data_IF_346473625126
#
_entry.id   IF_346473625126
#
_cell.length_a   1.000
_cell.length_b   1.000
_cell.length_c   1.000
_cell.angle_alpha   90.00
_cell.angle_beta   90.00
_cell.angle_gamma   90.00
#
_symmetry.space_group_name_H-M   'P 1'
#
loop_
_entity.id
_entity.type
_entity.pdbx_description
1 polymer ?
#
# COMPACT_ATOMS: atom_id res chain seq x y z
N UNK A 1 21.53 -15.34 -4.97
CA UNK A 1 21.09 -14.56 -5.79
C UNK A 1 23.01 -13.69 -6.85
N UNK A 2 23.68 -14.48 -7.08
CA UNK A 2 24.59 -13.44 -7.36
C UNK A 2 24.95 -12.74 -8.73
N UNK A 3 23.86 -12.47 -9.65
CA UNK A 3 24.02 -11.97 -10.88
C UNK A 3 22.61 -11.23 -11.56
N UNK A 4 22.12 -10.91 -10.44
CA UNK A 4 20.79 -10.07 -10.50
C UNK A 4 21.13 -8.48 -10.70
N UNK A 5 20.78 -7.79 -11.66
CA UNK A 5 21.04 -5.98 -11.84
C UNK A 5 20.55 -5.35 -10.80
N UNK A 6 21.71 -4.74 -10.45
CA UNK A 6 21.18 -3.94 -9.05
C UNK A 6 20.57 -2.58 -9.35
N UNK A 7 19.99 -2.57 -10.90
CA UNK A 7 18.96 -1.09 -10.99
C UNK A 7 17.25 -2.30 -11.39
N UNK A 8 17.37 -3.56 -11.21
CA UNK A 8 15.79 -4.44 -11.56
C UNK A 8 15.69 -4.71 -10.06
N UNK A 9 14.27 -4.51 -9.18
CA UNK A 9 13.77 -4.92 -8.56
C UNK A 9 13.78 -6.45 -8.12
N UNK A 10 14.57 -6.82 -7.31
CA UNK A 10 14.49 -8.12 -6.86
C UNK A 10 13.22 -9.04 -7.34
N UNK A 11 12.79 -10.03 -7.73
CA UNK A 11 11.65 -10.61 -7.72
C UNK A 11 10.61 -10.64 -6.34
N UNK A 12 11.37 -10.64 -4.76
CA UNK A 12 10.42 -10.10 -3.14
C UNK A 12 9.91 -9.06 -3.86
N UNK A 13 10.25 -8.02 -3.90
CA UNK A 13 9.95 -6.63 -4.18
C UNK A 13 8.95 -6.21 -5.31
N UNK A 14 8.77 -7.14 -6.43
CA UNK A 14 7.49 -7.33 -7.06
C UNK A 14 6.36 -7.90 -6.33
N UNK A 15 6.53 -8.80 -5.88
CA UNK A 15 5.73 -9.72 -4.98
C UNK A 15 4.90 -8.81 -3.88
N UNK A 16 5.65 -8.12 -3.13
CA UNK A 16 5.54 -7.22 -2.06
C UNK A 16 4.61 -5.85 -2.57
N UNK A 17 5.10 -5.40 -3.49
CA UNK A 17 4.19 -4.30 -4.55
C UNK A 17 2.64 -4.77 -4.65
N UNK A 18 2.31 -5.92 -5.62
CA UNK A 18 1.71 -6.44 -6.45
C UNK A 18 0.54 -6.89 -4.82
N UNK A 19 1.18 -7.25 -4.22
CA UNK A 19 0.51 -7.98 -2.82
C UNK A 19 -0.11 -6.55 -2.46
N UNK A 20 0.53 -5.39 -1.91
CA UNK A 20 0.47 -4.40 -1.41
C UNK A 20 -1.19 -3.72 -2.37
N UNK A 21 -0.84 -3.42 -3.41
CA UNK A 21 -1.62 -2.97 -4.60
C UNK A 21 -3.11 -3.77 -4.52
N UNK A 22 -3.08 -4.75 -4.55
CA UNK A 22 -4.33 -5.73 -4.29
C UNK A 22 -5.08 -6.16 -3.07
N UNK A 23 -4.47 -5.90 -2.03
CA UNK A 23 -4.59 -5.33 -0.76
C UNK A 23 -5.39 -4.50 -0.68
N UNK A 24 -4.81 -3.33 -1.26
CA UNK A 24 -5.67 -1.93 -1.36
C UNK A 24 -6.77 -1.67 -2.24
N UNK A 25 -6.73 -2.43 -3.18
CA UNK A 25 -7.65 -2.90 -4.07
C UNK A 25 -9.09 -3.34 -3.63
N UNK A 26 -8.88 -4.23 -2.80
CA UNK A 26 -9.59 -5.37 -2.00
C UNK A 26 -9.91 -4.41 -0.70
N UNK A 27 -9.42 -3.57 -0.37
CA UNK A 27 -9.97 -2.97 1.00
C UNK A 27 -10.64 -1.84 0.70
N UNK A 28 -10.53 -1.09 -0.53
CA UNK A 28 -11.54 -0.45 -1.27
C UNK A 28 -12.65 -0.49 -1.37
N UNK A 29 -12.76 -1.83 -2.00
CA UNK A 29 -14.47 -2.28 -2.40
C UNK A 29 -14.75 -2.97 -0.91
N UNK A 30 -14.60 -3.55 0.09
CA UNK A 30 -14.71 -3.90 1.33
C UNK A 30 -14.99 -2.51 2.43
N UNK A 31 -14.28 -0.92 2.30
CA UNK A 31 -14.85 0.40 2.66
C UNK A 31 -15.81 0.52 2.02
N UNK A 32 -15.68 0.54 0.49
CA UNK A 32 -16.84 1.13 -0.06
C UNK A 32 -18.24 0.40 0.31
N UNK A 33 -18.09 -0.79 0.44
CA UNK A 33 -19.53 -1.14 0.80
C UNK A 33 -19.98 -1.49 1.96
N UNK A 34 -18.92 -1.71 2.98
CA UNK A 34 -19.37 -1.20 4.67
C UNK A 34 -19.89 0.60 4.43
N UNK A 35 -19.27 1.51 3.73
CA UNK A 35 -19.70 2.48 3.74
C UNK A 35 -21.04 3.14 3.38
N UNK A 36 -21.75 1.94 2.04
CA UNK A 36 -22.70 2.13 2.14
C UNK A 36 -23.53 2.04 3.12
N UNK A 37 -23.55 0.48 3.75
CA UNK A 37 -24.35 -0.26 4.51
C UNK A 37 -24.15 0.88 5.90
N UNK A 38 -23.34 1.07 6.67
CA UNK A 38 -22.97 2.34 7.41
C UNK A 38 -23.89 3.63 7.42
N UNK A 39 -23.81 4.50 5.48
CA UNK A 39 -24.52 5.40 5.32
C UNK A 39 -25.81 5.38 5.35
N UNK A 40 -26.56 4.21 5.02
CA UNK A 40 -27.83 3.70 4.92
C UNK A 40 -28.28 3.73 6.34
N UNK A 41 -27.39 3.22 7.22
CA UNK A 41 -27.89 3.22 8.49
C UNK A 41 -27.70 4.57 9.55
N UNK A 42 -27.07 5.61 9.14
CA UNK A 42 -27.01 6.85 9.84
C UNK A 42 -27.70 7.88 9.34
N UNK A 43 -28.21 7.26 8.16
CA UNK A 43 -28.91 8.62 7.19
C UNK A 43 -30.39 8.66 8.07
N UNK A 44 -31.15 7.52 9.06
CA UNK A 44 -32.15 7.53 9.58
C UNK A 44 -31.74 8.85 11.14
N UNK A 45 -30.49 9.35 11.29
CA UNK A 45 -30.51 10.15 12.57
C UNK A 45 -30.92 11.57 12.13
N UNK A 46 -31.05 12.46 12.99
CA UNK A 46 -30.80 13.77 13.06
C UNK A 46 -29.42 14.44 11.94
N UNK A 47 -29.36 15.51 11.36
CA UNK A 47 -27.94 15.88 10.50
C UNK A 47 -27.27 16.08 11.05
N UNK A 48 -26.60 16.78 12.90
CA UNK A 48 -26.10 16.98 13.40
C UNK A 48 -25.25 15.71 14.18
N UNK A 49 -26.21 14.51 14.28
CA UNK A 49 -25.48 13.66 14.97
C UNK A 49 -24.61 12.69 13.39
N UNK A 50 -25.44 12.37 12.30
CA UNK A 50 -24.79 12.09 11.23
C UNK A 50 -23.85 12.67 10.56
N UNK A 51 -23.29 13.83 11.11
CA UNK A 51 -22.39 14.63 10.60
C UNK A 51 -21.09 13.81 11.62
N UNK A 52 -21.18 13.74 12.79
CA UNK A 52 -20.72 13.60 13.76
C UNK A 52 -19.79 12.18 13.40
N UNK A 53 -20.56 11.71 13.04
CA UNK A 53 -20.43 9.86 13.10
C UNK A 53 -19.52 10.04 11.98
N UNK A 54 -19.85 10.39 10.75
CA UNK A 54 -19.41 10.29 9.33
C UNK A 54 -18.31 10.64 9.78
N UNK A 55 -17.55 11.78 10.11
CA UNK A 55 -16.28 11.97 10.68
C UNK A 55 -15.24 11.27 11.76
N UNK A 56 -16.01 10.48 12.91
CA UNK A 56 -15.66 9.53 13.67
C UNK A 56 -15.22 8.13 12.55
N UNK A 57 -16.38 7.61 11.76
CA UNK A 57 -16.17 6.64 11.01
C UNK A 57 -14.82 6.47 10.02
N UNK A 58 -14.81 7.71 9.50
CA UNK A 58 -13.86 8.17 8.67
C UNK A 58 -12.47 7.82 8.86
N UNK A 59 -12.53 8.27 10.36
CA UNK A 59 -11.13 8.63 10.75
C UNK A 59 -10.87 6.71 11.58
N UNK A 60 -12.03 6.17 12.12
CA UNK A 60 -11.99 4.97 12.32
C UNK A 60 -11.40 3.38 10.69
N UNK A 61 -12.22 4.37 10.09
CA UNK A 61 -11.50 3.48 8.79
C UNK A 61 -9.82 3.51 8.26
N UNK A 62 -9.73 4.69 8.39
CA UNK A 62 -8.14 5.25 8.20
C UNK A 62 -7.08 4.81 8.88
N UNK A 63 -7.24 4.90 9.81
CA UNK A 63 -6.68 4.03 11.39
C UNK A 63 -6.48 2.39 11.00
N UNK A 64 -7.79 1.49 10.71
CA UNK A 64 -7.88 0.42 10.19
C UNK A 64 -7.04 -0.02 9.65
N UNK A 65 -6.87 1.06 8.56
CA UNK A 65 -5.92 0.48 7.23
C UNK A 65 -4.79 0.13 7.58
N UNK A 66 -4.37 1.10 8.42
CA UNK A 66 -2.69 1.28 8.84
C UNK A 66 -2.19 -0.60 9.19
N UNK A 67 -3.50 -1.38 10.17
CA UNK A 67 -3.39 -1.77 10.68
C UNK A 67 -3.57 -3.26 10.28
N UNK A 68 -4.45 -3.10 9.06
CA UNK A 68 -5.05 -4.36 7.82
C UNK A 68 -3.21 -4.28 7.43
N UNK A 69 -3.18 -3.01 6.76
CA UNK A 69 -2.21 -3.55 6.34
C UNK A 69 -0.65 -3.82 6.49
N UNK A 70 -0.10 -3.55 7.77
CA UNK A 70 0.69 -4.37 8.91
C UNK A 70 0.59 -5.69 9.14
N UNK A 71 -0.84 -5.79 9.21
CA UNK A 71 -1.35 -7.41 9.40
C UNK A 71 -0.39 -8.08 8.51
N UNK A 72 -1.03 -7.76 6.88
CA UNK A 72 -1.15 -8.72 6.05
C UNK A 72 0.37 -8.59 5.69
N UNK A 73 1.19 -7.25 5.81
CA UNK A 73 2.83 -7.71 5.40
C UNK A 73 3.24 -8.50 6.17
N UNK A 74 3.46 -8.69 7.58
CA UNK A 74 3.84 -9.74 8.31
C UNK A 74 3.31 -10.84 8.13
N UNK A 75 2.02 -11.03 7.62
CA UNK A 75 1.55 -12.68 6.86
C UNK A 75 2.15 -13.06 5.65
N UNK A 76 2.59 -11.79 4.65
CA UNK A 76 3.24 -12.59 3.42
C UNK A 76 4.36 -12.31 3.28
N UNK A 77 5.35 -11.72 4.41
CA UNK A 77 6.78 -12.06 4.84
C UNK A 77 6.37 -13.70 5.29
N UNK A 78 5.89 -13.97 6.04
CA UNK A 78 5.79 -14.97 6.58
C UNK A 78 5.40 -16.77 5.95
N UNK A 79 4.85 -16.02 5.18
CA UNK A 79 4.44 -16.60 3.94
C UNK A 79 5.68 -17.15 2.70
N UNK A 80 5.98 -15.98 2.35
CA UNK A 80 7.08 -15.91 1.38
C UNK A 80 8.72 -16.32 2.15
N UNK A 81 8.84 -16.32 3.03
CA UNK A 81 10.16 -17.11 4.43
C UNK A 81 9.58 -18.67 4.55
N UNK A 82 8.96 -19.23 4.41
CA UNK A 82 7.68 -20.50 4.35
C UNK A 82 8.87 -21.47 3.10
N UNK A 83 7.50 -20.76 2.07
CA UNK A 83 7.93 -21.42 1.14
C UNK A 83 8.91 -20.49 0.06
N UNK A 84 9.35 -20.11 0.37
CA UNK A 84 10.48 -19.55 -0.68
C UNK A 84 11.53 -19.00 0.14
N UNK A 85 12.56 -19.86 1.30
CA UNK A 85 13.54 -19.59 2.46
C UNK A 85 14.98 -18.78 1.22
N UNK A 86 15.01 -19.06 -0.11
CA UNK A 86 16.25 -18.45 -0.66
C UNK A 86 15.57 -17.08 -0.85
N UNK A 87 14.69 -16.05 -0.59
CA UNK A 87 14.25 -15.19 -0.97
C UNK A 87 14.12 -14.22 0.09
N UNK A 88 15.18 -15.10 1.58
CA UNK A 88 15.10 -14.27 2.90
C UNK A 88 16.35 -13.51 2.45
N UNK A 89 15.82 -12.32 3.12
CA UNK A 89 16.94 -10.83 2.75
C UNK A 89 17.76 -10.91 4.51
N UNK A 90 18.93 -11.12 4.71
CA UNK A 90 19.79 -11.55 5.72
C UNK A 90 19.22 -10.71 6.87
N UNK A 91 18.32 -9.47 7.05
CA UNK A 91 18.30 -8.45 8.23
C UNK A 91 16.78 -8.84 8.32
N UNK A 92 15.74 -9.61 8.06
CA UNK A 92 14.74 -10.12 8.37
C UNK A 92 15.07 -11.22 8.77
N UNK A 93 15.67 -11.50 10.23
CA UNK A 93 15.93 -12.73 10.99
C UNK A 93 14.19 -12.92 11.61
N UNK A 94 14.08 -14.72 11.08
CA UNK A 94 12.35 -15.12 11.11
C UNK A 94 11.87 -14.27 12.49
N UNK A 95 11.11 -13.56 12.06
CA UNK A 95 10.37 -13.03 13.22
C UNK A 95 9.31 -13.75 13.79
N UNK A 96 9.32 -14.59 14.89
CA UNK A 96 8.70 -15.72 15.85
C UNK A 96 7.66 -15.12 16.21
N UNK A 97 6.27 -15.07 15.91
CA UNK A 97 5.19 -15.04 16.52
C UNK A 97 3.72 -15.53 15.87
N UNK A 98 2.70 -15.07 15.98
CA UNK A 98 1.29 -14.82 15.16
C UNK A 98 1.17 -13.27 15.05
N UNK A 99 1.59 -12.37 16.49
CA UNK A 99 0.85 -10.78 16.37
C UNK A 99 1.90 -10.17 15.47
N UNK A 100 1.93 -9.35 14.29
CA UNK A 100 2.81 -8.20 14.09
C UNK A 100 3.65 -7.75 15.52
N UNK A 101 5.66 -7.86 15.30
CA UNK A 101 6.04 -7.11 15.72
C UNK A 101 6.35 -5.75 15.68
N UNK A 102 6.98 -5.03 16.46
CA UNK A 102 7.05 -3.35 16.22
C UNK A 102 7.77 -3.06 14.99
N UNK A 103 8.58 -4.18 14.38
CA UNK A 103 8.95 -3.85 13.01
C UNK A 103 8.03 -4.31 11.90
N UNK A 104 7.45 -5.20 12.20
CA UNK A 104 5.88 -5.22 11.22
C UNK A 104 4.82 -4.09 11.37
N UNK A 105 4.97 -3.34 12.23
CA UNK A 105 4.43 -2.28 12.66
C UNK A 105 5.01 -0.89 11.34
N UNK A 106 6.14 -0.84 11.63
CA UNK A 106 6.52 0.12 10.84
C UNK A 106 6.54 -0.52 9.51
N UNK A 107 6.80 -1.78 8.92
CA UNK A 107 6.59 -2.02 7.46
C UNK A 107 5.20 -1.71 7.03
N UNK A 108 3.82 -1.69 8.24
CA UNK A 108 2.78 -1.20 7.52
C UNK A 108 2.32 -0.32 7.36
N UNK A 109 3.38 0.93 7.89
CA UNK A 109 3.55 2.41 7.88
C UNK A 109 4.53 2.41 6.64
N UNK A 110 5.38 1.83 6.37
CA UNK A 110 5.75 2.19 5.38
C UNK A 110 5.48 1.90 3.81
N UNK A 111 4.62 0.37 4.08
CA UNK A 111 3.68 -0.12 3.01
C UNK A 111 2.55 0.98 2.16
N UNK A 112 1.83 1.60 3.89
CA UNK A 112 1.34 2.91 3.74
C UNK A 112 1.80 3.55 2.66
N UNK A 113 2.76 4.45 3.00
CA UNK A 113 4.02 5.14 2.20
C UNK A 113 3.71 5.44 0.97
N UNK A 114 4.24 3.87 0.91
CA UNK A 114 4.74 3.21 -0.60
C UNK A 114 3.33 3.27 -1.79
N UNK A 115 1.95 3.09 -1.06
CA UNK A 115 1.03 3.28 -1.43
C UNK A 115 0.73 4.75 -2.17
N UNK A 116 0.43 6.31 -0.86
CA UNK A 116 0.57 7.04 -1.27
C UNK A 116 1.22 7.94 -2.29
N UNK A 117 2.78 6.93 -2.42
CA UNK A 117 3.86 7.85 -2.98
C UNK A 117 3.76 7.16 -4.82
N UNK A 118 3.06 5.81 -4.56
CA UNK A 118 3.36 5.28 -6.09
C UNK A 118 1.90 5.51 -6.49
N UNK A 119 0.93 5.75 -5.77
CA UNK A 119 -0.46 6.48 -6.75
C UNK A 119 -0.02 8.35 -6.88
N UNK A 120 0.56 9.00 -6.12
CA UNK A 120 0.97 10.01 -6.81
C UNK A 120 1.68 10.45 -7.99
N UNK A 121 3.26 9.49 -7.69
CA UNK A 121 3.82 9.04 -9.31
C UNK A 121 3.11 8.67 -10.43
N UNK A 122 2.37 7.48 -10.12
CA UNK A 122 1.53 7.16 -11.54
C UNK A 122 0.83 8.06 -11.57
N UNK A 123 -0.25 8.81 -11.14
CA UNK A 123 -1.27 10.15 -11.76
C UNK A 123 -0.50 11.40 -12.06
N UNK A 124 0.88 11.73 -11.23
CA UNK A 124 1.71 12.56 -11.81
C UNK A 124 2.04 12.34 -13.53
N UNK A 125 2.90 11.10 -13.69
CA UNK A 125 3.21 10.70 -14.80
C UNK A 125 2.50 10.55 -15.94
N UNK A 126 1.05 9.97 -15.67
CA UNK A 126 0.18 9.88 -16.64
C UNK A 126 -0.51 11.55 -17.29
N UNK A 127 -0.61 12.14 -15.79
CA UNK A 127 -1.24 13.81 -15.95
C UNK A 127 -0.02 14.47 -17.12
N UNK A 128 1.31 14.32 -17.08
CA UNK A 128 1.73 14.84 -18.19
C UNK A 128 1.75 14.90 -19.22
N UNK A 129 1.15 13.51 -19.77
CA UNK A 129 0.46 13.16 -21.09
C UNK A 129 -0.86 13.14 -21.47
N UNK A 130 -1.53 13.46 -20.88
CA UNK A 130 -3.30 14.00 -20.68
C UNK A 130 -3.66 14.91 -21.32
N UNK A 131 -4.45 15.11 -22.30
CA UNK A 131 -4.80 16.88 -22.68
C UNK A 131 -5.47 17.39 -21.40
N UNK A 132 -5.41 18.53 -21.81
CA UNK A 132 -6.15 18.98 -20.73
C UNK A 132 -7.32 19.69 -20.17
N UNK A 133 -8.30 19.16 -20.53
CA UNK A 133 -9.82 18.79 -20.34
C UNK A 133 -9.91 17.21 -19.72
N UNK A 134 -8.98 16.58 -19.82
CA UNK A 134 -8.96 15.17 -18.98
C UNK A 134 -8.62 14.86 -17.73
N UNK A 135 -7.27 15.84 -17.29
CA UNK A 135 -6.74 16.42 -16.71
C UNK A 135 -7.63 17.07 -15.13
N UNK A 136 -8.43 17.80 -15.66
CA UNK A 136 -9.44 18.02 -14.62
C UNK A 136 -10.50 16.42 -14.03
N UNK A 137 -10.53 15.47 -15.44
CA UNK A 137 -11.93 14.80 -14.64
C UNK A 137 -10.76 13.56 -14.04
N UNK A 138 -9.21 13.71 -14.02
CA UNK A 138 -8.30 12.81 -13.14
C UNK A 138 -8.20 13.50 -11.67
N UNK A 139 -8.82 14.72 -11.40
CA UNK A 139 -9.16 15.34 -9.82
C UNK A 139 -10.40 14.50 -9.32
N UNK A 140 -10.88 14.27 -10.92
CA UNK A 140 -12.38 13.84 -9.89
C UNK A 140 -12.95 12.44 -10.13
N UNK A 141 -12.04 11.42 -10.29
CA UNK A 141 -11.69 10.24 -10.03
C UNK A 141 -11.01 9.87 -8.68
N UNK A 142 -10.54 10.71 -7.61
CA UNK A 142 -10.46 10.91 -6.27
C UNK A 142 -11.54 11.31 -5.73
N UNK A 143 -12.78 11.13 -6.35
CA UNK A 143 -14.36 11.35 -5.70
C UNK A 143 -15.26 10.58 -5.99
N UNK A 144 -15.14 10.13 -7.26
CA UNK A 144 -16.26 9.34 -7.37
C UNK A 144 -15.63 7.82 -7.81
N UNK A 145 -16.40 6.88 -7.43
CA UNK A 145 -16.22 5.30 -7.24
C UNK A 145 -15.45 4.69 -9.14
N UNK A 146 -14.64 4.37 -9.18
CA UNK A 146 -14.14 4.15 -9.96
C UNK A 146 -14.57 2.73 -10.74
N UNK A 147 -14.52 2.82 -12.14
CA UNK A 147 -15.31 1.46 -12.36
C UNK A 147 -14.31 0.85 -13.45
N UNK A 148 -13.65 1.70 -13.51
CA UNK A 148 -11.87 1.50 -13.92
C UNK A 148 -10.81 2.39 -13.44
N UNK A 149 -10.42 1.82 -13.04
CA UNK A 149 -8.95 2.59 -12.73
C UNK A 149 -8.18 1.93 -14.17
N UNK A 150 -7.53 2.93 -15.26
CA UNK A 150 -7.05 2.27 -15.86
C UNK A 150 -5.78 1.64 -15.95
N UNK A 151 -6.31 0.46 -16.37
CA UNK A 151 -5.25 -0.51 -16.15
C UNK A 151 -3.84 -0.22 -16.24
N UNK A 152 -3.11 0.65 -16.55
CA UNK A 152 -2.10 1.27 -17.36
C UNK A 152 -1.93 2.30 -15.99
N UNK A 153 -2.62 2.90 -15.15
CA UNK A 153 -1.97 3.32 -13.48
C UNK A 153 -1.46 2.00 -12.54
N UNK A 154 -2.69 1.50 -12.49
CA UNK A 154 -1.81 -0.19 -11.58
C UNK A 154 -0.63 -0.71 -11.93
N UNK A 155 -0.34 -0.58 -13.22
CA UNK A 155 0.85 -1.13 -14.01
C UNK A 155 1.97 -0.26 -13.33
N UNK A 156 2.02 1.24 -13.71
CA UNK A 156 3.17 2.44 -13.28
C UNK A 156 2.94 1.92 -11.99
N UNK A 157 2.07 2.19 -10.77
CA UNK A 157 1.71 2.11 -9.39
C UNK A 157 2.88 1.06 -9.20
N UNK A 158 2.72 -0.63 -9.68
CA UNK A 158 3.30 -1.68 -9.20
C UNK A 158 4.89 -1.54 -9.54
N UNK A 159 5.02 -0.69 -10.72
CA UNK A 159 6.75 -0.31 -10.98
C UNK A 159 7.15 0.34 -10.07
N UNK A 160 6.57 1.86 -9.92
CA UNK A 160 7.09 2.63 -8.84
C UNK A 160 7.53 1.70 -7.38
N UNK A 161 6.29 1.11 -6.72
CA UNK A 161 5.62 0.62 -5.50
C UNK A 161 7.04 -0.78 -5.45
N UNK A 162 7.44 -1.29 -6.80
CA UNK A 162 8.60 -2.34 -6.33
C UNK A 162 10.12 -1.98 -6.41
N UNK A 163 10.25 -0.33 -7.10
CA UNK A 163 11.13 0.20 -6.55
C UNK A 163 11.73 0.69 -5.85
N UNK A 164 10.41 1.64 -4.73
CA UNK A 164 10.09 1.79 -3.22
C UNK A 164 10.96 1.07 -2.79
N UNK A 165 9.81 -0.38 -2.62
CA UNK A 165 10.88 -1.08 -1.83
C UNK A 165 12.11 -1.86 -1.94
N UNK A 166 12.50 -1.87 -3.01
CA UNK A 166 13.83 -1.92 -3.53
C UNK A 166 15.54 -0.60 -2.81
N UNK A 167 14.46 0.75 -3.03
CA UNK A 167 15.16 1.57 -2.49
C UNK A 167 15.23 1.78 -0.68
N UNK A 168 14.19 1.11 -0.10
CA UNK A 168 14.76 0.94 1.47
C UNK A 168 15.24 0.13 1.37
N UNK A 169 15.28 -1.13 1.10
CA UNK A 169 16.39 -2.48 1.61
C UNK A 169 17.38 -1.64 1.28
N UNK A 170 17.86 -1.14 0.11
CA UNK A 170 19.00 -0.15 -0.35
C UNK A 170 19.26 0.58 0.98
N UNK A 171 18.90 1.40 1.13
CA UNK A 171 19.09 2.45 2.59
C UNK A 171 19.60 1.82 3.67
N UNK A 172 18.53 0.23 4.46
CA UNK A 172 19.07 -0.43 5.12
C UNK A 172 20.01 -0.89 5.08
N UNK A 173 20.70 -1.35 3.61
CA UNK A 173 21.94 -2.45 3.86
C UNK A 173 22.93 -1.46 4.21
N UNK A 174 23.00 0.24 3.48
CA UNK A 174 23.72 0.94 3.59
C UNK A 174 23.71 1.61 5.40
N UNK A 175 23.01 2.07 5.77
CA UNK A 175 23.04 2.00 6.90
C UNK A 175 24.09 0.91 7.82
N UNK A 176 23.70 -0.15 7.75
CA UNK A 176 24.02 -0.97 8.50
C UNK A 176 25.45 -1.05 8.22
N UNK A 177 25.98 -0.75 6.95
CA UNK A 177 27.34 -1.20 6.60
C UNK A 177 27.95 -0.02 7.16
N UNK A 178 27.16 0.84 7.30
CA UNK A 178 28.14 2.23 7.55
C UNK A 178 28.38 2.18 8.86
N UNK A 179 27.11 1.43 9.86
CA UNK A 179 27.31 1.90 11.40
C UNK A 179 28.29 0.23 11.69
N UNK A 180 28.76 -0.89 11.20
CA UNK A 180 30.10 -1.82 11.18
C UNK A 180 31.18 -1.26 10.87
N UNK A 181 31.48 -0.11 10.57
CA UNK A 181 32.92 0.42 10.74
C UNK A 181 32.76 1.94 11.40
#
# INVERSE_FOLDING_TARGET
MQNWPSWIPTPRFWVNAIALILLIIGLQYAIAYLGMIIFMLINLLPRVIFLKLIYLFSLVAQLSLIIVVAFVHHWLHRFLDNFFPESRVTETEATPGVLPSFLSWWEGLYGWSVNILSTVIAFGLLGLFMPSPDLFNLLTVFKNELPHLPTISIFIQVIVAAYLYQFEYLVHQHLIAAARH
#
